data_IF_634675087905
#
_entry.id   IF_634675087905
#
_cell.length_a   1.000
_cell.length_b   1.000
_cell.length_c   1.000
_cell.angle_alpha   90.00
_cell.angle_beta   90.00
_cell.angle_gamma   90.00
#
_symmetry.space_group_name_H-M   'P 1'
#
loop_
_entity.id
_entity.type
_entity.pdbx_description
1 polymer ?
#
# COMPACT_ATOMS: atom_id res chain seq x y z
N UNK A 1 -14.27 14.23 6.83
CA UNK A 1 -14.60 12.74 6.33
C UNK A 1 -15.22 11.93 7.60
N UNK A 2 -15.95 11.25 6.96
CA UNK A 2 -17.19 10.36 7.52
C UNK A 2 -16.85 8.36 7.37
N UNK A 3 -17.23 7.81 8.71
CA UNK A 3 -16.49 6.44 8.65
C UNK A 3 -17.58 5.69 7.73
N UNK A 4 -18.92 6.07 7.19
CA UNK A 4 -19.40 5.20 6.63
C UNK A 4 -18.68 5.91 4.80
N UNK A 5 -18.48 6.98 4.51
CA UNK A 5 -17.79 6.74 3.12
C UNK A 5 -16.22 6.07 2.89
N UNK A 6 -15.60 5.92 4.13
CA UNK A 6 -14.47 6.00 4.55
C UNK A 6 -14.54 4.67 4.40
N UNK A 7 -15.23 3.56 4.77
CA UNK A 7 -15.44 2.40 4.60
C UNK A 7 -16.15 1.56 3.09
N UNK A 8 -16.11 2.30 2.34
CA UNK A 8 -16.78 2.23 0.81
C UNK A 8 -15.98 1.01 0.16
N UNK A 9 -17.32 0.08 0.06
CA UNK A 9 -16.74 -1.25 -0.82
C UNK A 9 -16.71 -0.91 -2.14
N UNK A 10 -17.27 0.23 -2.36
CA UNK A 10 -16.99 0.58 -4.27
C UNK A 10 -16.06 0.40 -5.10
N UNK A 11 -16.01 0.04 -6.08
CA UNK A 11 -14.69 -0.50 -7.02
C UNK A 11 -15.35 -0.10 -8.16
N UNK A 12 -13.72 0.66 -8.85
CA UNK A 12 -13.81 1.25 -9.94
C UNK A 12 -12.87 0.06 -11.00
N UNK A 13 -13.59 0.42 -11.84
CA UNK A 13 -12.44 -0.12 -13.36
C UNK A 13 -12.44 0.96 -14.46
N UNK A 14 -11.63 0.75 -15.46
CA UNK A 14 -11.41 1.60 -16.81
C UNK A 14 -12.16 0.66 -18.06
N UNK A 15 -12.93 1.87 -18.58
CA UNK A 15 -13.66 1.30 -19.99
C UNK A 15 -13.30 2.38 -21.39
N UNK A 16 -12.36 1.98 -21.71
CA UNK A 16 -12.41 3.41 -22.98
C UNK A 16 -12.01 4.43 -22.41
N UNK A 17 -10.46 4.54 -21.32
CA UNK A 17 -10.19 5.78 -20.73
C UNK A 17 -10.86 6.54 -19.98
N UNK A 18 -12.22 6.18 -19.60
CA UNK A 18 -13.29 6.29 -18.31
C UNK A 18 -13.46 5.38 -16.88
N UNK A 19 -13.38 6.15 -16.10
CA UNK A 19 -13.30 5.29 -14.80
C UNK A 19 -15.19 5.69 -14.67
N UNK A 20 -15.44 4.06 -14.21
CA UNK A 20 -17.09 3.82 -13.72
C UNK A 20 -17.03 2.94 -13.01
N UNK A 21 -18.14 3.14 -12.36
CA UNK A 21 -17.91 2.07 -11.18
C UNK A 21 -18.43 0.61 -11.20
N UNK A 22 -17.95 -0.28 -10.85
CA UNK A 22 -17.86 -1.37 -11.02
C UNK A 22 -18.63 -2.11 -9.99
N UNK A 23 -19.74 -2.96 -10.33
CA UNK A 23 -19.94 -4.04 -9.11
C UNK A 23 -18.80 -5.13 -9.03
N UNK A 24 -18.94 -5.19 -7.88
CA UNK A 24 -18.89 -7.43 -7.49
C UNK A 24 -19.57 -7.87 -7.93
N UNK A 25 -19.38 -8.94 -8.39
CA UNK A 25 -20.28 -10.25 -8.63
C UNK A 25 -20.90 -10.60 -7.42
N UNK A 26 -22.56 -10.10 -7.50
CA UNK A 26 -23.37 -10.94 -6.55
C UNK A 26 -23.06 -12.27 -5.43
N UNK A 27 -22.17 -12.97 -4.83
CA UNK A 27 -22.42 -14.06 -4.91
C UNK A 27 -23.10 -14.29 -3.33
N UNK A 28 -24.13 -15.38 -3.58
CA UNK A 28 -24.61 -16.19 -2.01
C UNK A 28 -23.83 -16.20 -1.09
N UNK A 29 -22.44 -16.24 -0.74
CA UNK A 29 -20.93 -16.42 0.20
C UNK A 29 -21.41 -14.91 0.72
N UNK A 30 -21.55 -13.85 -0.19
CA UNK A 30 -21.37 -12.66 0.26
C UNK A 30 -23.04 -12.05 1.18
N UNK A 31 -23.92 -12.63 0.64
CA UNK A 31 -25.21 -12.51 1.38
C UNK A 31 -25.80 -12.92 2.26
N UNK A 32 -24.66 -14.22 2.31
CA UNK A 32 -24.62 -15.34 3.80
C UNK A 32 -23.89 -14.49 4.89
N UNK A 33 -22.93 -13.59 4.42
CA UNK A 33 -21.72 -13.12 5.18
C UNK A 33 -20.93 -13.96 5.34
N UNK A 34 -20.78 -14.82 4.78
CA UNK A 34 -19.65 -16.06 4.90
C UNK A 34 -18.01 -15.40 4.49
N UNK A 35 -18.24 -14.23 3.63
CA UNK A 35 -17.30 -13.44 2.68
C UNK A 35 -17.73 -12.16 1.92
N UNK A 36 -16.83 -11.03 2.92
CA UNK A 36 -17.04 -10.40 2.85
C UNK A 36 -16.51 -9.34 1.65
N UNK A 37 -16.45 -7.83 1.26
CA UNK A 37 -15.79 -7.55 0.44
C UNK A 37 -14.29 -7.38 0.24
N UNK A 38 -13.76 -7.11 1.93
CA UNK A 38 -12.65 -7.03 1.90
C UNK A 38 -12.08 -8.93 1.86
N UNK A 39 -12.49 -9.43 2.10
CA UNK A 39 -11.75 -11.13 2.46
C UNK A 39 -11.69 -11.32 0.51
N UNK A 40 -12.56 -10.93 -0.45
CA UNK A 40 -12.50 -10.21 -1.74
C UNK A 40 -10.76 -9.79 -2.16
N UNK A 41 -10.86 -8.74 -1.57
CA UNK A 41 -9.62 -7.99 -1.65
C UNK A 41 -8.54 -8.69 -1.85
N UNK A 42 -8.46 -9.23 -0.24
CA UNK A 42 -7.43 -9.90 0.23
C UNK A 42 -7.39 -11.23 -1.02
N UNK A 43 -8.15 -11.95 -0.79
CA UNK A 43 -7.81 -13.35 -2.08
C UNK A 43 -7.02 -12.66 -3.61
N UNK A 44 -7.73 -11.82 -3.97
CA UNK A 44 -7.48 -10.92 -5.07
C UNK A 44 -5.60 -10.19 -5.04
N UNK A 45 -4.99 -10.06 -3.73
CA UNK A 45 -3.96 -9.98 -3.68
C UNK A 45 -2.82 -11.14 -3.63
N UNK A 46 -3.66 -12.01 -2.56
CA UNK A 46 -2.70 -13.37 -2.19
C UNK A 46 -2.46 -14.55 -3.58
N UNK A 47 -3.70 -13.93 -4.54
CA UNK A 47 -3.95 -14.90 -5.74
C UNK A 47 -2.87 -14.02 -6.67
N UNK A 48 -2.55 -12.87 -6.64
CA UNK A 48 -2.00 -11.71 -7.57
C UNK A 48 -0.14 -12.38 -7.83
N UNK A 49 -0.05 -12.09 -9.47
CA UNK A 49 1.22 -12.54 -9.90
C UNK A 49 2.42 -11.58 -9.13
N UNK A 50 2.00 -10.33 -8.91
CA UNK A 50 2.72 -9.24 -8.54
C UNK A 50 3.06 -9.49 -6.49
N UNK A 51 2.01 -10.11 -6.19
CA UNK A 51 2.14 -10.48 -4.83
C UNK A 51 2.99 -11.57 -4.63
N UNK A 52 2.72 -12.89 -5.58
CA UNK A 52 3.91 -13.67 -5.34
C UNK A 52 5.48 -13.68 -6.00
N UNK A 53 5.38 -12.67 -6.69
CA UNK A 53 6.97 -12.13 -7.17
C UNK A 53 7.57 -11.49 -5.97
N UNK A 54 6.92 -11.07 -4.60
CA UNK A 54 7.85 -10.39 -3.43
C UNK A 54 8.24 -11.82 -2.56
N UNK A 55 8.24 -12.58 -2.96
CA UNK A 55 8.62 -14.17 -2.67
C UNK A 55 10.22 -14.15 -3.23
N UNK A 56 10.24 -13.13 -4.37
CA UNK A 56 11.82 -13.06 -4.70
C UNK A 56 12.55 -12.30 -4.76
N UNK A 57 12.00 -10.98 -3.94
CA UNK A 57 12.26 -9.86 -3.33
C UNK A 57 13.20 -9.78 -2.03
N UNK A 58 14.18 -9.33 -2.45
CA UNK A 58 15.28 -9.43 -0.92
C UNK A 58 14.57 -7.89 -0.78
N UNK A 59 14.17 -8.18 0.98
CA UNK A 59 14.08 -6.42 1.92
C UNK A 59 15.85 -5.99 2.49
N UNK A 60 16.19 -6.59 3.34
CA UNK A 60 17.35 -5.44 3.67
C UNK A 60 18.79 -6.07 2.81
N UNK A 61 19.05 -7.56 2.91
CA UNK A 61 20.21 -8.06 2.63
C UNK A 61 19.95 -8.58 1.46
N UNK A 62 20.83 -7.97 -0.40
CA UNK A 62 20.80 -8.56 -1.06
C UNK A 62 21.42 -9.68 -0.63
N UNK A 63 21.20 -10.92 -1.25
CA UNK A 63 22.11 -11.90 -1.90
C UNK A 63 22.10 -13.11 -0.05
N UNK A 64 21.55 -13.26 0.72
CA UNK A 64 21.53 -14.14 1.44
C UNK A 64 21.79 -15.29 1.23
N UNK A 65 22.45 -16.22 1.61
CA UNK A 65 23.28 -17.67 1.27
C UNK A 65 22.03 -18.46 2.15
N UNK A 66 21.64 -17.87 2.75
CA UNK A 66 20.45 -18.98 3.86
C UNK A 66 19.28 -18.32 3.65
N UNK A 67 17.81 -20.17 3.66
CA UNK A 67 16.50 -20.02 3.22
C UNK A 67 16.18 -19.42 4.21
N UNK A 68 16.29 -18.77 5.35
CA UNK A 68 15.71 -18.30 6.55
C UNK A 68 15.65 -16.49 6.49
N UNK A 69 16.43 -16.15 5.22
CA UNK A 69 16.67 -14.40 5.08
C UNK A 69 14.95 -14.01 4.87
N UNK A 70 14.39 -13.08 4.98
CA UNK A 70 13.35 -12.75 5.42
C UNK A 70 13.16 -11.66 3.76
N UNK A 71 12.13 -12.13 3.10
CA UNK A 71 11.68 -11.55 2.01
C UNK A 71 10.78 -10.81 1.96
N UNK A 72 10.15 -9.76 0.58
CA UNK A 72 9.69 -9.12 0.72
C UNK A 72 8.16 -9.30 1.20
N UNK A 73 7.29 -11.03 0.96
CA UNK A 73 6.54 -11.44 0.71
C UNK A 73 6.04 -11.76 2.78
N UNK A 74 7.34 -12.60 3.11
CA UNK A 74 7.09 -12.88 4.49
C UNK A 74 6.87 -11.61 5.14
N UNK A 75 7.58 -10.47 4.91
CA UNK A 75 7.55 -9.11 5.40
C UNK A 75 6.29 -8.96 5.56
N UNK A 76 6.09 -8.64 4.08
CA UNK A 76 4.04 -8.17 3.98
C UNK A 76 3.37 -9.27 4.62
N UNK A 77 3.27 -10.01 5.02
CA UNK A 77 2.47 -11.21 5.41
C UNK A 77 2.70 -11.06 6.78
N UNK A 78 3.84 -10.21 7.50
CA UNK A 78 3.87 -10.68 9.03
C UNK A 78 3.40 -9.13 9.15
N UNK A 79 3.60 -7.62 8.26
CA UNK A 79 2.65 -6.40 8.61
C UNK A 79 1.55 -6.51 8.33
N UNK A 80 0.75 -7.67 7.41
CA UNK A 80 -0.52 -8.00 7.55
C UNK A 80 -1.03 -8.39 8.98
N UNK A 81 -0.93 -8.89 9.43
CA UNK A 81 -0.83 -10.18 10.72
C UNK A 81 -0.76 -8.83 11.88
N UNK A 82 0.05 -8.05 11.98
CA UNK A 82 0.18 -6.87 12.89
C UNK A 82 -1.03 -6.01 12.66
N UNK A 83 -1.09 -5.54 11.24
CA UNK A 83 -2.35 -4.89 10.23
C UNK A 83 -3.19 -5.25 11.17
N UNK A 84 -3.76 -5.91 10.21
CA UNK A 84 -4.99 -7.05 10.81
C UNK A 84 -4.95 -6.72 12.90
N UNK A 85 -4.34 -6.93 13.47
CA UNK A 85 -4.83 -6.78 14.84
C UNK A 85 -5.00 -5.87 15.64
N UNK A 86 -4.06 -4.19 14.85
CA UNK A 86 -3.82 -3.11 14.99
C UNK A 86 -5.74 -2.57 14.80
N UNK A 87 -6.39 -2.98 13.09
CA UNK A 87 -7.57 -2.70 12.70
C UNK A 87 -8.95 -3.52 13.47
N UNK A 88 -8.30 -4.50 14.09
CA UNK A 88 -9.07 -5.13 15.11
C UNK A 88 -9.54 -4.24 16.27
N UNK A 89 -8.33 -4.06 16.57
CA UNK A 89 -8.51 -3.33 18.46
C UNK A 89 -9.14 -1.85 18.19
N UNK A 90 -8.56 -1.38 17.12
CA UNK A 90 -9.29 0.05 16.72
C UNK A 90 -10.92 0.13 16.23
N UNK A 91 -11.54 -1.21 15.61
CA UNK A 91 -12.41 -1.62 15.66
C UNK A 91 -13.56 -1.94 16.56
N UNK A 92 -12.90 -2.34 17.82
CA UNK A 92 -13.69 -2.58 18.53
C UNK A 92 -13.61 -1.51 19.31
N UNK A 93 -12.99 -0.50 19.56
CA UNK A 93 -13.01 0.80 20.34
C UNK A 93 -13.99 1.63 19.39
N UNK A 94 -13.98 1.79 18.06
CA UNK A 94 -15.00 2.41 17.27
C UNK A 94 -16.35 1.60 17.47
N UNK A 95 -16.50 0.55 17.58
CA UNK A 95 -17.85 -0.29 18.27
C UNK A 95 -18.87 0.27 19.20
N UNK A 96 -17.24 0.46 20.08
CA UNK A 96 -17.52 1.07 21.45
C UNK A 96 -18.20 2.33 21.28
N UNK A 97 -17.34 2.95 20.76
CA UNK A 97 -17.76 4.62 20.66
C UNK A 97 -19.07 5.12 19.81
N UNK A 98 -19.71 3.91 19.25
CA UNK A 98 -20.90 4.48 18.19
C UNK A 98 -20.63 4.94 17.03
N UNK A 99 -19.32 5.10 16.31
CA UNK A 99 -18.09 5.14 15.70
C UNK A 99 -18.14 4.51 14.54
N UNK A 100 -18.25 3.06 14.74
CA UNK A 100 -18.51 1.88 13.53
C UNK A 100 -20.02 1.87 12.92
N UNK A 101 -19.57 2.15 11.27
CA UNK A 101 -21.31 2.31 10.84
C UNK A 101 -22.06 0.73 10.63
N UNK A 102 -23.32 1.09 10.80
CA UNK A 102 -24.17 -0.21 10.78
C UNK A 102 -23.57 -1.09 9.44
N UNK A 103 -23.68 -2.41 9.69
CA UNK A 103 -23.53 -3.43 8.75
C UNK A 103 -21.76 -4.25 8.88
N UNK A 104 -21.16 -3.18 9.25
CA UNK A 104 -19.39 -3.02 9.84
C UNK A 104 -19.37 -3.44 10.69
N UNK A 105 -18.18 -4.55 10.75
CA UNK A 105 -17.30 -5.51 12.39
C UNK A 105 -16.05 -4.62 12.40
N UNK A 106 -15.86 -5.05 13.97
CA UNK A 106 -14.32 -4.54 14.03
C UNK A 106 -13.55 -5.60 13.26
N UNK A 107 -13.75 -6.59 12.99
CA UNK A 107 -12.81 -7.20 12.30
C UNK A 107 -12.60 -6.83 10.50
N UNK A 108 -13.69 -6.26 10.07
CA UNK A 108 -14.03 -5.33 8.57
C UNK A 108 -12.69 -4.01 8.55
N UNK A 109 -12.48 -3.36 10.12
CA UNK A 109 -11.42 -2.52 10.19
C UNK A 109 -9.82 -3.62 10.04
N UNK A 110 -10.73 -4.72 10.74
CA UNK A 110 -8.94 -5.43 10.48
C UNK A 110 -8.38 -5.98 9.35
N UNK A 111 -9.34 -6.31 8.26
CA UNK A 111 -9.33 -6.99 6.99
C UNK A 111 -9.24 -5.59 5.84
N UNK A 112 -9.55 -4.28 6.17
CA UNK A 112 -9.05 -3.15 4.95
C UNK A 112 -7.83 -3.28 5.87
N UNK A 113 -7.39 -3.40 6.31
CA UNK A 113 -5.82 -2.50 7.16
C UNK A 113 -5.00 -3.44 6.68
N UNK A 114 -5.58 -5.26 7.10
CA UNK A 114 -4.53 -5.65 6.64
C UNK A 114 -4.27 -6.10 5.17
N UNK A 115 -5.08 -5.73 4.12
CA UNK A 115 -5.17 -5.75 3.11
C UNK A 115 -4.16 -4.70 2.08
N UNK A 116 -4.13 -3.39 2.51
CA UNK A 116 -3.45 -2.47 2.53
C UNK A 116 -1.73 -2.83 2.92
N UNK A 117 -1.96 -3.11 3.99
CA UNK A 117 -0.50 -4.12 4.53
C UNK A 117 -0.20 -5.40 3.72
N UNK A 118 -0.67 -6.09 2.92
CA UNK A 118 -0.01 -6.91 1.77
C UNK A 118 -0.24 -6.25 0.72
N UNK A 119 -0.35 -4.54 0.30
CA UNK A 119 -0.29 -4.22 -1.21
C UNK A 119 0.80 -3.35 -0.67
N UNK A 120 1.24 -2.88 0.48
CA UNK A 120 2.07 -1.56 0.75
C UNK A 120 3.43 -2.11 0.39
N UNK A 121 4.41 -3.08 -0.13
CA UNK A 121 5.18 -2.95 -0.82
C UNK A 121 5.46 -3.81 -2.29
N UNK A 122 3.86 -3.91 -2.54
CA UNK A 122 3.64 -4.62 -4.20
C UNK A 122 4.53 -3.49 -5.18
N UNK A 123 4.88 -2.35 -5.26
CA UNK A 123 5.06 -1.56 -6.17
C UNK A 123 6.55 -1.55 -6.49
N UNK A 124 6.99 -2.53 -5.21
CA UNK A 124 8.78 -1.88 -5.31
C UNK A 124 9.80 -2.59 -6.37
N UNK A 125 10.56 -1.85 -6.52
CA UNK A 125 11.57 -2.12 -7.97
C UNK A 125 12.48 -3.52 -7.23
N UNK A 126 12.94 -4.80 -8.26
CA UNK A 126 14.26 -5.06 -8.00
C UNK A 126 15.21 -4.54 -7.28
N UNK A 127 16.08 -5.15 -6.48
CA UNK A 127 16.76 -4.02 -5.36
C UNK A 127 16.23 -3.31 -4.45
N UNK A 128 14.81 -2.48 -4.33
CA UNK A 128 14.33 -2.34 -3.35
C UNK A 128 14.59 -0.93 -3.60
N UNK A 129 15.08 0.16 -2.51
CA UNK A 129 15.37 1.67 -2.83
C UNK A 129 16.60 2.06 -3.47
N UNK A 130 17.61 0.70 -3.43
CA UNK A 130 18.76 0.80 -4.33
C UNK A 130 18.28 0.82 -6.21
N UNK A 131 17.57 -0.01 -6.37
CA UNK A 131 16.53 -0.05 -7.36
C UNK A 131 15.61 1.10 -7.76
N UNK A 132 15.37 1.54 -6.65
CA UNK A 132 14.69 3.01 -7.06
C UNK A 132 15.42 4.02 -7.91
N UNK A 133 16.64 3.78 -6.60
CA UNK A 133 17.86 5.25 -7.04
C UNK A 133 18.49 5.02 -8.34
N UNK A 134 18.71 3.89 -8.91
CA UNK A 134 19.14 3.73 -9.94
C UNK A 134 17.99 3.97 -11.26
N UNK A 135 17.10 3.91 -10.77
CA UNK A 135 15.98 4.20 -11.67
C UNK A 135 15.66 5.67 -12.25
N UNK A 136 15.71 6.42 -10.93
CA UNK A 136 15.98 7.94 -11.12
C UNK A 136 17.20 8.20 -11.58
N UNK A 137 18.17 7.85 -11.33
CA UNK A 137 19.77 8.71 -11.69
C UNK A 137 19.20 8.52 -13.28
N UNK A 138 18.97 7.17 -13.71
CA UNK A 138 19.32 6.84 -15.40
C UNK A 138 18.12 8.04 -16.05
N UNK A 139 17.33 8.07 -15.75
CA UNK A 139 16.02 8.59 -16.10
C UNK A 139 16.12 10.80 -15.93
N UNK A 140 16.99 11.01 -14.98
CA UNK A 140 17.91 12.45 -14.79
C UNK A 140 19.10 12.93 -15.60
N UNK A 141 19.40 11.42 -16.09
CA UNK A 141 20.74 11.69 -16.82
C UNK A 141 20.59 12.20 -17.85
N UNK A 142 21.00 13.66 -18.50
CA UNK A 142 20.43 14.15 -19.43
C UNK A 142 20.87 13.37 -21.29
N UNK A 143 21.99 12.39 -20.85
CA UNK A 143 22.30 11.60 -22.02
C UNK A 143 20.60 10.82 -21.89
N UNK A 144 19.98 10.77 -21.20
CA UNK A 144 18.71 9.93 -21.44
C UNK A 144 17.29 10.58 -21.51
N UNK A 145 18.20 12.16 -21.81
CA UNK A 145 16.62 13.10 -22.07
C UNK A 145 15.55 12.42 -23.00
N UNK A 146 16.03 12.22 -23.96
CA UNK A 146 15.94 11.93 -25.21
C UNK A 146 14.25 10.84 -25.34
N UNK A 147 14.89 10.06 -24.27
CA UNK A 147 13.63 9.19 -24.15
C UNK A 147 12.12 9.51 -23.37
N UNK A 148 12.37 11.29 -22.64
CA UNK A 148 11.41 12.19 -22.39
C UNK A 148 10.37 12.89 -23.04
N UNK A 149 10.95 12.70 -24.54
CA UNK A 149 10.81 13.71 -25.48
C UNK A 149 9.00 12.99 -25.61
N UNK A 150 8.13 14.56 -25.66
CA UNK A 150 6.53 14.05 -26.09
C UNK A 150 6.24 14.37 -24.91
N UNK A 151 6.78 13.82 -23.80
CA UNK A 151 6.17 13.64 -22.47
C UNK A 151 5.56 14.86 -21.96
N UNK A 152 4.45 15.51 -21.03
CA UNK A 152 4.63 16.78 -20.53
C UNK A 152 5.04 17.01 -19.08
N UNK A 153 5.44 18.11 -18.66
CA UNK A 153 6.18 18.09 -17.28
C UNK A 153 5.97 17.23 -16.33
N UNK A 154 4.79 17.14 -15.99
CA UNK A 154 4.11 16.20 -15.02
C UNK A 154 4.43 14.88 -15.62
N UNK A 155 4.01 14.15 -16.87
CA UNK A 155 5.18 12.94 -16.75
C UNK A 155 6.27 12.34 -16.82
N UNK A 156 7.26 13.67 -17.53
CA UNK A 156 8.56 13.87 -16.65
C UNK A 156 8.78 13.75 -14.94
N UNK A 157 8.15 13.93 -14.35
CA UNK A 157 8.34 13.75 -13.08
C UNK A 157 8.11 12.90 -12.27
N UNK A 158 6.65 12.20 -13.02
CA UNK A 158 6.63 10.78 -12.99
C UNK A 158 7.81 9.79 -12.39
N UNK A 159 8.22 10.11 -14.20
CA UNK A 159 9.01 8.82 -14.62
C UNK A 159 10.56 9.33 -13.41
N UNK A 160 11.27 10.39 -13.79
CA UNK A 160 12.66 11.37 -12.91
C UNK A 160 12.24 10.56 -11.70
N UNK A 161 11.19 10.48 -11.13
CA UNK A 161 10.87 10.64 -9.65
C UNK A 161 11.01 8.92 -9.00
N UNK A 162 10.79 8.34 -9.80
CA UNK A 162 10.15 6.77 -9.68
C UNK A 162 9.81 5.97 -8.36
N UNK A 163 8.98 5.91 -7.83
CA UNK A 163 8.38 5.86 -6.18
C UNK A 163 7.39 4.42 -6.48
N UNK A 164 7.93 3.80 -5.02
CA UNK A 164 7.59 1.95 -5.08
C UNK A 164 6.26 2.35 -4.54
N UNK A 165 5.11 3.22 -4.01
CA UNK A 165 4.10 3.53 -3.28
C UNK A 165 3.57 3.90 -4.57
N UNK A 166 4.09 4.76 -5.18
CA UNK A 166 3.34 5.46 -6.60
C UNK A 166 3.34 3.58 -7.45
N UNK A 167 3.74 3.33 -7.86
CA UNK A 167 4.08 1.97 -8.54
C UNK A 167 3.06 1.01 -7.95
N UNK A 168 2.91 1.24 -6.55
CA UNK A 168 1.92 -0.08 -5.72
C UNK A 168 0.62 0.45 -6.47
N UNK A 169 0.42 1.65 -6.26
CA UNK A 169 -1.16 1.97 -6.87
C UNK A 169 -1.22 1.85 -7.98
N UNK A 170 -0.21 1.87 -8.75
CA UNK A 170 -0.41 1.18 -10.60
C UNK A 170 0.13 -0.15 -10.46
N UNK A 171 0.01 -0.65 -9.73
CA UNK A 171 -0.01 -2.22 -9.77
C UNK A 171 -1.45 -2.47 -9.38
N UNK A 172 -1.83 -1.85 -8.32
CA UNK A 172 -3.16 -2.48 -8.24
C UNK A 172 -4.15 -2.09 -9.10
N UNK A 173 -4.40 -0.99 -9.47
CA UNK A 173 -5.43 -0.13 -10.22
C UNK A 173 -5.28 -0.24 -11.73
N UNK A 174 -4.07 -0.56 -11.83
CA UNK A 174 -4.02 -0.54 -13.46
C UNK A 174 -3.44 -2.12 -14.56
N UNK A 175 -2.42 -2.82 -13.50
CA UNK A 175 -1.72 -3.46 -14.29
C UNK A 175 -2.19 -5.07 -14.10
N UNK A 176 -2.38 -5.26 -12.75
CA UNK A 176 -2.63 -6.96 -12.38
C UNK A 176 -3.89 -7.28 -12.58
N UNK A 177 -4.59 -7.97 -13.07
CA UNK A 177 -5.15 -8.95 -13.22
C UNK A 177 -5.74 -8.20 -14.32
N UNK A 178 -7.26 -7.49 -14.35
CA UNK A 178 -7.86 -6.54 -15.41
C UNK A 178 -7.27 -5.78 -15.91
N UNK A 179 -5.83 -5.62 -16.60
CA UNK A 179 -4.76 -5.14 -17.16
C UNK A 179 -5.26 -3.70 -18.19
N UNK A 180 -5.49 -2.98 -18.01
CA UNK A 180 -5.94 -1.29 -18.70
C UNK A 180 -7.27 -1.48 -18.53
N UNK A 181 -7.70 -2.13 -17.77
CA UNK A 181 -9.40 -2.05 -17.39
C UNK A 181 -9.50 -2.15 -15.89
N UNK A 182 -8.98 -1.57 -15.25
CA UNK A 182 -8.94 -1.25 -13.54
C UNK A 182 -8.39 -2.35 -12.51
N UNK A 183 -7.31 -3.15 -12.97
CA UNK A 183 -6.14 -3.76 -12.39
C UNK A 183 -6.76 -4.74 -11.25
N UNK A 184 -6.80 -4.89 -9.89
CA UNK A 184 -7.66 -5.76 -9.30
C UNK A 184 -8.63 -5.35 -8.79
N UNK A 185 -9.13 -4.19 -9.24
CA UNK A 185 -10.43 -3.61 -8.89
C UNK A 185 -10.81 -3.65 -7.42
N UNK A 186 -9.74 -3.61 -6.43
CA UNK A 186 -10.20 -3.46 -4.64
C UNK A 186 -10.87 -2.33 -4.32
N UNK A 187 -11.91 -2.90 -3.17
CA UNK A 187 -12.62 -1.92 -2.89
C UNK A 187 -12.16 -0.24 -2.40
N UNK A 188 -12.83 0.63 -2.66
CA UNK A 188 -12.09 2.20 -2.26
C UNK A 188 -11.83 2.32 -0.90
N UNK A 189 -12.15 1.49 0.05
CA UNK A 189 -11.37 1.92 1.34
C UNK A 189 -10.15 0.89 1.39
N UNK A 190 -9.70 0.16 0.53
CA UNK A 190 -8.44 -1.14 0.46
C UNK A 190 -7.43 0.06 0.00
N UNK A 191 -8.28 0.62 -1.21
CA UNK A 191 -7.18 1.70 -1.56
C UNK A 191 -6.81 2.80 -1.11
N UNK A 192 -7.75 3.51 -0.19
CA UNK A 192 -7.60 4.64 0.56
C UNK A 192 -6.53 4.16 1.73
N UNK A 193 -6.36 3.25 2.34
CA UNK A 193 -5.80 2.79 3.29
C UNK A 193 -4.56 2.27 2.96
N UNK A 194 -4.42 1.51 1.51
CA UNK A 194 -3.17 1.68 0.87
C UNK A 194 -2.50 3.02 0.97
N UNK A 195 -2.92 4.23 0.59
CA UNK A 195 -2.41 5.62 0.39
C UNK A 195 -1.70 6.19 1.07
N UNK A 196 0.08 6.38 0.99
CA UNK A 196 0.19 6.95 2.60
C UNK A 196 0.87 7.99 2.34
N UNK A 197 1.02 8.50 1.14
CA UNK A 197 1.08 9.79 0.08
C UNK A 197 0.00 10.29 -0.75
N UNK A 198 -1.35 10.64 0.04
CA UNK A 198 -2.24 10.97 -1.46
C UNK A 198 -1.65 12.36 -1.87
N UNK A 199 -0.63 12.53 -3.23
CA UNK A 199 -0.54 13.60 -4.04
C UNK A 199 0.60 12.65 -5.16
N UNK A 200 0.24 14.33 -5.81
CA UNK A 200 1.10 13.37 -7.72
C UNK A 200 2.67 13.65 -7.07
N UNK A 201 3.20 13.80 -8.11
CA UNK A 201 5.15 13.85 -8.16
C UNK A 201 5.62 15.01 -8.20
N UNK A 202 4.45 15.72 -9.19
CA UNK A 202 4.39 17.48 -8.85
C UNK A 202 4.28 17.98 -7.84
N UNK A 203 3.18 17.97 -6.83
CA UNK A 203 3.00 18.14 -5.44
C UNK A 203 4.06 18.82 -4.55
N UNK A 204 4.06 19.99 -3.65
CA UNK A 204 5.32 20.57 -3.14
C UNK A 204 5.19 19.54 -2.12
N UNK A 205 4.77 18.74 -1.35
CA UNK A 205 4.79 17.90 -0.08
C UNK A 205 6.07 16.81 -1.12
N UNK A 206 5.47 16.13 -2.21
CA UNK A 206 6.69 15.11 -3.41
C UNK A 206 7.38 15.73 -3.29
N UNK A 207 7.84 17.19 -3.80
CA UNK A 207 9.60 17.94 -4.20
C UNK A 207 9.64 18.00 -2.69
N UNK A 208 9.20 18.15 -1.80
CA UNK A 208 10.36 18.21 -0.29
C UNK A 208 10.86 17.05 0.30
N UNK A 209 9.63 15.87 0.00
CA UNK A 209 9.91 14.49 0.79
C UNK A 209 10.20 13.23 -0.18
N UNK A 210 10.19 13.97 -1.51
CA UNK A 210 10.92 12.98 -2.68
C UNK A 210 9.25 11.49 -2.68
N UNK A 211 8.50 11.63 -1.98
CA UNK A 211 7.66 11.06 -1.90
C UNK A 211 6.13 11.05 -2.45
N UNK A 212 5.59 10.10 -3.04
CA UNK A 212 4.47 10.27 -3.47
C UNK A 212 3.32 9.00 -3.76
N UNK A 213 2.52 8.83 -3.66
CA UNK A 213 1.74 7.13 -4.50
C UNK A 213 0.86 7.89 -6.05
N UNK A 214 0.78 8.94 -6.33
CA UNK A 214 -0.14 9.26 -7.54
C UNK A 214 0.46 9.78 -8.82
N UNK A 215 0.49 8.29 -10.05
CA UNK A 215 1.25 8.60 -11.12
C UNK A 215 -0.20 9.69 -11.97
N UNK A 216 0.42 10.44 -12.72
CA UNK A 216 -0.44 11.28 -13.85
C UNK A 216 -1.64 10.10 -14.48
N UNK A 217 -0.87 8.66 -14.64
CA UNK A 217 -1.83 7.95 -14.80
C UNK A 217 -2.78 7.27 -14.22
N UNK A 218 -2.66 7.22 -13.69
CA UNK A 218 -3.37 7.16 -12.40
C UNK A 218 -4.08 7.92 -11.35
N UNK A 219 -3.97 9.37 -11.87
CA UNK A 219 -4.40 10.16 -11.02
C UNK A 219 -5.81 10.32 -11.15
N UNK A 220 -6.44 10.03 -12.60
CA UNK A 220 -8.38 10.11 -12.72
C UNK A 220 -8.76 8.87 -11.89
N UNK A 221 -8.22 7.88 -11.79
CA UNK A 221 -8.65 6.81 -11.45
C UNK A 221 -8.90 6.74 -9.35
N UNK A 222 -7.40 7.69 -9.18
CA UNK A 222 -7.69 8.26 -7.84
C UNK A 222 -8.69 9.40 -7.39
N UNK A 223 -8.87 9.79 -8.00
CA UNK A 223 -9.55 11.28 -7.87
C UNK A 223 -11.07 10.46 -7.73
N UNK A 224 -11.24 9.68 -8.26
CA UNK A 224 -13.03 8.67 -8.04
C UNK A 224 -12.99 7.82 -6.56
N UNK A 225 -11.82 7.40 -6.36
CA UNK A 225 -11.63 6.72 -5.05
C UNK A 225 -11.61 7.80 -4.06
N UNK A 226 -10.95 9.14 -4.34
CA UNK A 226 -10.93 10.19 -3.21
C UNK A 226 -12.10 10.99 -3.43
N UNK A 227 -13.39 10.76 -4.03
CA UNK A 227 -14.38 11.07 -4.21
C UNK A 227 -15.28 10.55 -3.14
N UNK A 228 -15.46 9.00 -3.77
CA UNK A 228 -16.13 8.43 -2.98
C UNK A 228 -15.82 8.00 -1.62
N UNK A 229 -14.48 8.11 -0.34
CA UNK A 229 -14.22 8.06 0.52
C UNK A 229 -14.42 9.18 1.42
N UNK A 230 -14.49 10.54 0.50
CA UNK A 230 -14.56 11.89 0.65
C UNK A 230 -13.56 12.74 1.47
N UNK A 231 -12.48 11.91 0.59
CA UNK A 231 -10.84 12.38 1.17
C UNK A 231 -10.79 13.92 0.90
N UNK A 232 -10.47 14.42 2.36
CA UNK A 232 -10.35 16.75 2.05
C UNK A 232 -9.71 16.71 1.03
N UNK A 233 -9.87 17.22 0.27
CA UNK A 233 -8.71 17.81 -0.82
C UNK A 233 -7.71 19.04 -0.45
N UNK A 234 -6.80 18.81 -0.24
CA UNK A 234 -5.94 19.90 0.27
C UNK A 234 -5.12 20.89 -0.66
N UNK A 235 -4.42 20.51 -1.80
CA UNK A 235 -4.63 21.00 -3.19
C UNK A 235 -4.77 20.32 -4.47
N UNK A 236 -4.40 20.99 -5.66
CA UNK A 236 -5.04 20.17 -7.09
C UNK A 236 -5.04 18.93 -6.90
N UNK A 237 -3.58 18.60 -6.94
CA UNK A 237 -3.52 16.99 -6.41
C UNK A 237 -3.15 16.39 -5.47
N UNK A 238 -3.67 16.94 -4.43
CA UNK A 238 -3.36 16.67 -2.83
C UNK A 238 -4.39 16.03 -2.10
N UNK A 239 -4.74 15.55 -1.28
CA UNK A 239 -5.74 14.44 -0.44
C UNK A 239 -4.92 14.84 0.75
N UNK A 240 -6.25 14.73 2.29
CA UNK A 240 -5.95 13.97 3.20
C UNK A 240 -5.91 12.98 3.38
N UNK A 241 -5.15 12.20 3.94
CA UNK A 241 -5.02 10.72 4.27
C UNK A 241 -5.98 10.17 4.94
N UNK A 242 -6.18 8.71 4.09
CA UNK A 242 -7.35 8.18 5.27
C UNK A 242 -6.74 7.88 6.20
N UNK A 243 -7.64 7.60 7.37
CA UNK A 243 -7.12 7.71 8.48
C UNK A 243 -6.56 5.72 9.01
N UNK A 244 -7.23 4.74 8.26
CA UNK A 244 -6.40 3.51 8.57
C UNK A 244 -4.78 3.57 7.71
N UNK A 245 -5.04 4.56 6.51
CA UNK A 245 -3.63 4.22 6.42
C UNK A 245 -2.12 4.34 7.55
N UNK A 246 -2.97 5.24 8.40
CA UNK A 246 -1.60 5.11 9.68
C UNK A 246 -1.36 3.91 10.39
N UNK A 247 -2.79 3.55 10.20
CA UNK A 247 -2.45 1.99 10.64
C UNK A 247 -1.63 0.78 10.22
N UNK A 248 -1.72 0.96 8.89
CA UNK A 248 -0.43 0.30 7.81
C UNK A 248 0.84 0.83 8.41
N UNK A 249 1.33 1.74 8.31
CA UNK A 249 2.34 2.66 8.48
C UNK A 249 2.73 1.98 9.78
N UNK A 250 2.13 2.28 11.04
CA UNK A 250 2.30 1.74 12.21
C UNK A 250 2.69 0.16 12.59
N UNK A 251 1.90 -0.53 11.45
CA UNK A 251 1.95 -2.28 11.40
C UNK A 251 3.46 -2.30 10.82
N UNK A 252 3.87 -1.63 9.93
CA UNK A 252 5.20 -1.80 8.84
C UNK A 252 6.36 -1.07 9.94
N UNK A 253 6.11 -0.17 10.62
CA UNK A 253 7.26 0.30 11.07
C UNK A 253 7.08 -0.55 12.43
N UNK A 254 6.29 -0.94 13.07
CA UNK A 254 6.33 -1.94 13.88
C UNK A 254 7.09 -3.52 13.50
N UNK A 255 6.67 -3.95 12.69
CA UNK A 255 7.66 -5.09 11.73
C UNK A 255 9.10 -4.41 11.55
N UNK A 256 9.26 -3.52 10.86
CA UNK A 256 10.45 -2.97 10.40
C UNK A 256 11.73 -3.03 11.87
N UNK A 257 10.98 -2.55 13.11
CA UNK A 257 11.63 -1.94 14.04
C UNK A 257 12.19 -3.52 14.72
N UNK A 258 11.22 -4.59 14.69
CA UNK A 258 11.51 -5.51 15.55
C UNK A 258 12.13 -6.89 14.62
N UNK A 259 11.61 -7.14 13.21
CA UNK A 259 12.62 -7.87 12.65
C UNK A 259 13.63 -8.23 11.99
N UNK A 260 13.78 -6.61 11.53
CA UNK A 260 15.25 -5.89 11.05
C UNK A 260 16.62 -6.78 11.76
N UNK A 261 15.89 -6.41 13.36
CA UNK A 261 17.06 -6.58 14.51
C UNK A 261 16.97 -8.19 14.55
N UNK A 262 16.34 -9.15 14.41
CA UNK A 262 15.99 -11.00 14.65
C UNK A 262 16.54 -11.03 13.34
N UNK A 263 16.73 -10.69 12.07
CA UNK A 263 17.67 -10.71 11.25
C UNK A 263 19.07 -10.41 11.40
N UNK A 264 19.41 -9.31 12.02
CA UNK A 264 20.97 -9.01 11.98
C UNK A 264 21.40 -9.64 13.07
N UNK A 265 20.83 -10.53 14.11
CA UNK A 265 21.38 -11.45 15.10
C UNK A 265 21.05 -12.52 14.27
N UNK A 266 20.58 -13.08 13.37
CA UNK A 266 20.62 -14.40 12.69
C UNK A 266 21.96 -14.24 11.62
N UNK A 267 22.16 -13.06 11.33
CA UNK A 267 23.63 -13.01 10.27
C UNK A 267 24.84 -12.43 10.88
N UNK A 268 24.59 -12.17 12.34
CA UNK A 268 25.20 -12.37 13.48
C UNK A 268 25.71 -10.51 13.28
N UNK A 269 25.17 -9.70 13.03
CA UNK A 269 25.90 -8.84 12.47
C UNK A 269 25.60 -7.65 14.08
N UNK A 270 24.70 -8.41 15.14
CA UNK A 270 24.06 -8.38 16.77
C UNK A 270 23.95 -9.54 17.17
N UNK A 271 25.27 -9.18 18.37
CA UNK A 271 24.78 -10.12 19.67
C UNK A 271 23.42 -10.41 20.34
N UNK A 272 23.27 -11.80 20.51
CA UNK A 272 21.33 -11.64 21.42
C UNK A 272 21.62 -10.80 22.35
N UNK A 273 22.68 -10.55 23.21
CA UNK A 273 22.40 -9.35 24.16
C UNK A 273 22.66 -8.19 23.86
N UNK A 274 22.87 -7.87 22.80
CA UNK A 274 22.96 -6.13 22.31
C UNK A 274 21.00 -6.62 21.87
N UNK A 275 20.37 -7.37 21.44
CA UNK A 275 19.48 -6.71 21.04
C UNK A 275 17.88 -7.42 22.35
N UNK A 276 18.89 -8.05 23.58
CA UNK A 276 17.64 -8.10 24.99
C UNK A 276 17.90 -7.04 25.46
N UNK A 277 19.24 -6.15 25.75
CA UNK A 277 19.20 -4.55 25.95
C UNK A 277 19.05 -3.87 25.26
N UNK A 278 18.35 -3.64 24.44
CA UNK A 278 17.75 -3.06 23.28
C UNK A 278 16.32 -3.28 23.32
N UNK A 279 15.35 -4.30 23.44
CA UNK A 279 14.43 -4.41 23.90
C UNK A 279 13.66 -3.93 25.38
N UNK A 280 15.06 -4.20 27.01
CA UNK A 280 14.58 -4.34 27.99
C UNK A 280 14.27 -3.11 28.14
N UNK A 281 14.73 -1.93 27.77
CA UNK A 281 14.45 -0.21 27.56
C UNK A 281 13.10 0.06 27.41
N UNK A 282 12.54 -0.94 26.12
CA UNK A 282 10.88 -0.89 26.01
C UNK A 282 9.96 -1.72 27.32
N UNK A 283 10.25 -2.21 28.33
CA UNK A 283 9.57 -3.03 28.99
C UNK A 283 9.50 -2.78 30.79
N UNK A 284 10.29 -1.10 30.45
CA UNK A 284 10.17 -0.30 31.69
C UNK A 284 9.18 0.73 31.65
N UNK A 285 8.38 1.06 31.15
CA UNK A 285 7.37 1.87 31.05
C UNK A 285 5.66 1.78 30.82
#
# INVERSE_FOLDING_TARGET
MNWEALLSTRRFKLQAGKVLASQAPATLEAAAGLRSDFHIDHDRLVFSSAFRRLGRKTQVHPLASHDHTHNRLTHSVEVASVGRSLGNRVGAMMQHAELLPAGYTPFDIGSVVQVACLAHDIGNPPFGHTGEDALREWFRDPRHAHLLYGLSAAEQADIQTYEGNAHGLRMVASLEMYGSEGGMRLTSAALGALIKYPWTSDAPRAQARGKFNIYRTELAYFEHVAAELGLIRKGAHEWARHPLSYLMEAADDICYAILDLEDAVEIGILDVREFEALFSHFGET
#
